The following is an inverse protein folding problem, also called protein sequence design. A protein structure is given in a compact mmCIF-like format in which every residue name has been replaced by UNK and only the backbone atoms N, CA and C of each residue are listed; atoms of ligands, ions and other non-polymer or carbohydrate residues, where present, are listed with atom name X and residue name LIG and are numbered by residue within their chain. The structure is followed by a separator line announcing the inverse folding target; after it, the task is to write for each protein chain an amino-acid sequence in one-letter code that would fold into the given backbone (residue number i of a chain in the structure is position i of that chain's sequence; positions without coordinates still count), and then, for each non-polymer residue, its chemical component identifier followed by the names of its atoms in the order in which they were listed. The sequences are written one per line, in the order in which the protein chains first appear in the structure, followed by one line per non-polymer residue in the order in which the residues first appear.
data_IF_454714712086
#
_entry.id   IF_454714712086
#
_cell.length_a   1.000
_cell.length_b   1.000
_cell.length_c   1.000
_cell.angle_alpha   90.00
_cell.angle_beta   90.00
_cell.angle_gamma   90.00
#
_symmetry.space_group_name_H-M   'P 1'
#
loop_
_entity.id
_entity.type
_entity.pdbx_description
1 polymer ?
#
# COMPACT_ATOMS: atom_id res chain seq x y z
N UNK A 1 -20.69 55.35 -42.39
CA UNK A 1 -20.70 54.65 -40.55
C UNK A 1 -21.19 53.02 -40.70
N UNK A 2 -19.86 52.69 -40.82
CA UNK A 2 -19.61 50.54 -40.70
C UNK A 2 -20.12 50.57 -39.90
N UNK A 3 -21.30 49.93 -39.45
CA UNK A 3 -21.71 49.14 -38.02
C UNK A 3 -21.30 47.95 -38.29
N UNK A 4 -19.73 47.07 -37.21
CA UNK A 4 -19.51 45.79 -37.05
C UNK A 4 -20.62 45.56 -36.36
N UNK A 5 -21.07 44.37 -37.65
CA UNK A 5 -21.68 43.44 -36.93
C UNK A 5 -21.59 42.34 -36.24
N UNK A 6 -22.11 43.07 -34.36
CA UNK A 6 -21.62 41.97 -32.96
C UNK A 6 -22.42 40.57 -33.79
N UNK A 7 -20.88 39.86 -33.55
CA UNK A 7 -20.79 38.09 -33.70
C UNK A 7 -21.88 37.59 -32.44
N UNK A 8 -22.68 37.17 -32.79
CA UNK A 8 -23.49 36.17 -31.97
C UNK A 8 -22.61 35.24 -31.10
N UNK A 9 -21.98 35.54 -29.72
CA UNK A 9 -21.06 34.46 -29.19
C UNK A 9 -22.40 33.48 -28.56
N UNK A 10 -22.35 32.10 -29.24
CA UNK A 10 -23.70 31.05 -28.67
C UNK A 10 -23.47 31.13 -27.13
N UNK A 11 -24.35 31.05 -25.83
CA UNK A 11 -24.55 31.60 -24.28
C UNK A 11 -23.52 30.09 -23.85
N UNK A 12 -22.72 30.01 -23.70
CA UNK A 12 -21.71 29.36 -22.55
C UNK A 12 -22.23 29.20 -21.50
N UNK A 13 -22.20 27.92 -20.95
CA UNK A 13 -22.80 27.79 -19.74
C UNK A 13 -21.37 28.47 -18.83
N UNK A 14 -21.35 29.26 -17.25
CA UNK A 14 -20.85 29.87 -16.58
C UNK A 14 -19.35 28.59 -16.43
N UNK A 15 -19.86 27.06 -16.39
CA UNK A 15 -18.57 26.36 -16.14
C UNK A 15 -17.98 25.93 -17.19
N UNK A 16 -18.01 25.89 -18.48
CA UNK A 16 -17.67 25.80 -19.79
C UNK A 16 -17.11 26.73 -19.84
N UNK A 17 -17.40 28.25 -19.36
CA UNK A 17 -16.56 29.43 -19.48
C UNK A 17 -15.16 29.69 -18.69
N UNK A 18 -15.46 28.96 -17.26
CA UNK A 18 -14.47 29.32 -16.61
C UNK A 18 -13.69 28.15 -16.49
N UNK A 19 -13.87 26.80 -16.97
CA UNK A 19 -12.96 25.85 -17.38
C UNK A 19 -11.98 26.07 -18.37
N UNK A 20 -12.40 26.79 -19.65
CA UNK A 20 -12.20 27.48 -20.98
C UNK A 20 -10.76 28.68 -20.54
N UNK A 21 -11.35 29.21 -19.19
CA UNK A 21 -10.39 30.30 -18.54
C UNK A 21 -8.97 29.81 -17.94
N UNK A 22 -9.32 28.71 -16.90
CA UNK A 22 -8.52 27.74 -16.32
C UNK A 22 -8.06 26.93 -17.21
N UNK A 23 -8.53 26.10 -17.92
CA UNK A 23 -7.31 26.11 -18.78
C UNK A 23 -6.40 26.87 -19.50
N UNK A 24 -6.30 27.98 -19.81
CA UNK A 24 -5.23 28.94 -20.04
C UNK A 24 -3.85 29.10 -19.07
N UNK A 25 -4.43 29.23 -17.60
CA UNK A 25 -4.06 29.04 -16.68
C UNK A 25 -2.61 27.90 -16.31
N UNK A 26 -1.27 28.14 -16.88
CA UNK A 26 -0.72 27.36 -16.85
C UNK A 26 -0.10 26.96 -15.85
N UNK A 27 -0.59 28.12 -14.53
CA UNK A 27 0.42 28.12 -13.15
C UNK A 27 -1.59 27.04 -12.22
N UNK A 28 -2.33 27.02 -12.86
CA UNK A 28 -3.41 26.42 -12.38
C UNK A 28 -3.27 24.75 -12.68
N UNK A 29 -3.12 24.84 -14.01
CA UNK A 29 -3.00 23.18 -14.49
C UNK A 29 -2.11 22.25 -14.00
N UNK A 30 -0.89 23.03 -13.50
CA UNK A 30 0.01 22.31 -13.39
C UNK A 30 -0.04 21.10 -11.85
N UNK A 31 -0.33 22.10 -10.81
CA UNK A 31 -0.81 21.51 -9.60
C UNK A 31 -1.96 20.62 -9.44
N UNK A 32 -2.88 20.73 -10.57
CA UNK A 32 -4.33 19.96 -10.95
C UNK A 32 -3.96 18.69 -11.03
N UNK A 33 -3.28 18.51 -12.28
CA UNK A 33 -2.77 17.67 -13.02
C UNK A 33 -1.96 16.67 -12.02
N UNK A 34 -1.05 17.33 -11.48
CA UNK A 34 -0.29 16.56 -10.32
C UNK A 34 -1.04 16.20 -8.99
N UNK A 35 -2.11 16.70 -8.86
CA UNK A 35 -3.63 16.18 -7.80
C UNK A 35 -3.91 15.06 -9.00
N UNK A 36 -4.45 14.72 -9.59
CA UNK A 36 -4.62 14.05 -10.43
C UNK A 36 -4.54 12.91 -10.32
N UNK A 37 -3.00 13.10 -11.11
CA UNK A 37 -1.71 11.81 -10.68
C UNK A 37 -1.47 10.95 -10.06
N UNK A 38 -1.52 11.70 -8.76
CA UNK A 38 -1.97 11.47 -7.22
C UNK A 38 -2.94 10.56 -6.98
N UNK A 39 -3.97 11.04 -7.55
CA UNK A 39 -5.74 10.38 -6.87
C UNK A 39 -5.33 8.94 -7.68
N UNK A 40 -5.06 8.82 -9.29
CA UNK A 40 -4.53 8.00 -9.96
C UNK A 40 -3.85 6.74 -9.38
N UNK A 41 -2.09 7.39 -8.68
CA UNK A 41 -1.82 6.21 -8.29
C UNK A 41 -1.98 6.05 -6.66
N UNK A 42 -2.82 6.83 -5.92
CA UNK A 42 -3.80 6.22 -4.71
C UNK A 42 -4.74 5.06 -4.91
N UNK A 43 -5.29 5.04 -6.18
CA UNK A 43 -6.49 4.39 -6.80
C UNK A 43 -6.14 2.82 -6.76
N UNK A 44 -4.85 3.12 -8.20
CA UNK A 44 -4.35 2.19 -8.90
C UNK A 44 -2.79 1.61 -8.03
N UNK A 45 -2.57 1.91 -6.29
CA UNK A 45 -1.48 1.64 -6.36
C UNK A 45 -1.02 -0.14 -6.19
N UNK A 46 -2.06 -0.68 -5.64
CA UNK A 46 -1.67 -1.90 -5.14
C UNK A 46 -1.46 -2.85 -6.54
N UNK A 47 -1.75 -2.46 -8.24
CA UNK A 47 -1.97 -2.95 -8.96
C UNK A 47 -0.49 -2.12 -9.78
N UNK A 48 0.17 -1.44 -9.16
CA UNK A 48 1.49 -1.16 -10.04
C UNK A 48 2.53 -1.21 -8.65
N UNK A 49 2.44 -1.69 -7.83
CA UNK A 49 3.69 -1.59 -6.78
C UNK A 49 4.30 -2.94 -6.98
N UNK A 50 5.41 -3.26 -6.08
CA UNK A 50 6.13 -4.39 -6.26
C UNK A 50 5.71 -5.29 -4.94
N UNK A 51 5.36 -4.54 -3.77
CA UNK A 51 4.63 -5.52 -3.02
C UNK A 51 3.21 -5.24 -2.82
N UNK A 52 2.34 -5.96 -3.45
CA UNK A 52 0.67 -6.04 -3.13
C UNK A 52 0.38 -6.43 -2.21
N UNK A 53 0.58 -6.31 -0.91
CA UNK A 53 0.62 -6.85 0.11
C UNK A 53 -0.24 -5.62 0.64
N UNK A 54 -1.47 -6.37 1.62
CA UNK A 54 -2.05 -4.63 2.39
C UNK A 54 -1.66 -3.95 2.79
N UNK A 55 -1.51 -3.05 2.72
CA UNK A 55 -0.47 -1.82 3.10
C UNK A 55 1.03 -1.54 3.02
N UNK A 56 1.42 -2.37 2.13
CA UNK A 56 2.76 -2.85 1.78
C UNK A 56 3.70 -3.12 3.12
N UNK A 57 2.97 -4.51 3.56
CA UNK A 57 3.98 -4.50 5.16
C UNK A 57 4.25 -5.92 5.22
N UNK A 58 4.77 -6.31 3.77
CA UNK A 58 5.61 -7.59 3.99
C UNK A 58 6.93 -7.28 4.58
N UNK A 59 7.04 -8.08 5.83
CA UNK A 59 8.28 -7.52 6.46
C UNK A 59 9.32 -8.43 6.29
N UNK A 60 10.96 -8.21 6.38
CA UNK A 60 12.19 -8.78 5.97
C UNK A 60 13.29 -8.26 6.56
N UNK A 61 13.51 -8.64 8.19
CA UNK A 61 14.52 -7.75 8.93
C UNK A 61 15.60 -8.41 8.35
N UNK A 62 15.89 -8.99 7.54
CA UNK A 62 17.31 -9.76 6.60
C UNK A 62 18.26 -8.62 5.90
N UNK A 63 16.73 -7.89 5.23
CA UNK A 63 17.16 -6.97 4.25
C UNK A 63 16.70 -5.43 4.97
N UNK A 64 17.07 -5.23 6.20
CA UNK A 64 16.20 -3.66 6.88
C UNK A 64 17.55 -2.88 6.58
N UNK A 65 16.95 -1.67 6.33
CA UNK A 65 17.81 -0.68 5.83
C UNK A 65 18.78 -0.84 4.33
N UNK A 66 18.94 -1.28 3.47
CA UNK A 66 18.78 -1.38 2.19
C UNK A 66 18.94 0.20 1.29
N UNK A 67 19.99 0.28 0.84
CA UNK A 67 20.08 1.56 -0.25
C UNK A 67 19.18 1.32 -1.25
N UNK A 68 18.82 2.91 -1.86
CA UNK A 68 18.09 2.25 -3.17
C UNK A 68 18.90 1.54 -3.83
N UNK A 69 18.50 1.02 -4.85
CA UNK A 69 18.91 0.24 -6.00
C UNK A 69 19.24 -1.02 -5.74
N UNK A 70 19.16 -1.43 -4.32
CA UNK A 70 19.34 -2.63 -3.52
C UNK A 70 18.66 -3.50 -5.29
N UNK A 71 19.29 -5.05 -4.93
CA UNK A 71 18.49 -6.35 -5.50
C UNK A 71 19.24 -7.58 -4.73
N UNK A 72 18.30 -8.36 -4.53
CA UNK A 72 18.60 -9.83 -3.78
C UNK A 72 17.62 -11.07 -4.59
N UNK A 73 17.99 -12.24 -4.13
CA UNK A 73 17.53 -13.22 -4.88
C UNK A 73 16.59 -13.74 -3.83
N UNK A 74 15.49 -13.56 -3.74
CA UNK A 74 14.26 -14.08 -3.07
C UNK A 74 13.63 -15.66 -3.37
N UNK A 75 13.95 -16.13 -2.04
CA UNK A 75 13.17 -17.62 -1.94
C UNK A 75 11.65 -17.50 -1.65
N UNK A 76 11.07 -18.18 -2.44
CA UNK A 76 9.24 -17.86 -2.33
C UNK A 76 9.33 -19.09 -1.63
N UNK A 77 8.93 -19.23 -0.07
CA UNK A 77 8.61 -20.72 0.17
C UNK A 77 7.09 -20.27 0.24
N UNK A 78 6.11 -21.55 0.24
CA UNK A 78 4.64 -21.85 -0.27
C UNK A 78 4.07 -21.74 1.53
N UNK A 79 3.23 -20.96 1.54
CA UNK A 79 2.48 -20.71 2.73
C UNK A 79 1.54 -22.21 2.85
N UNK A 80 1.55 -22.84 3.92
CA UNK A 80 0.34 -23.80 4.47
C UNK A 80 -0.90 -23.73 4.84
N UNK A 81 -1.19 -22.45 3.94
CA UNK A 81 -2.50 -21.99 3.47
C UNK A 81 -3.41 -22.34 2.59
N UNK A 82 -4.95 -22.45 2.72
CA UNK A 82 -5.07 -22.46 1.30
C UNK A 82 -5.42 -21.46 0.20
N UNK A 83 -5.38 -21.44 -0.83
CA UNK A 83 -4.72 -20.18 -2.04
C UNK A 83 -5.87 -18.97 -1.75
N UNK A 84 -5.12 -18.17 -1.78
CA UNK A 84 -6.05 -17.03 -1.52
C UNK A 84 -6.08 -16.23 -2.77
N UNK A 85 -7.41 -16.80 -4.20
CA UNK A 85 -7.79 -15.96 -5.00
C UNK A 85 -8.53 -15.05 -4.88
N UNK A 86 -7.63 -13.40 -5.53
CA UNK A 86 -8.28 -11.82 -4.63
C UNK A 86 -8.68 -11.91 -6.15
N UNK A 87 -9.63 -11.62 -6.32
CA UNK A 87 -10.15 -10.38 -7.95
C UNK A 87 -9.50 -8.94 -8.01
N UNK A 88 -8.90 -8.88 -9.22
CA UNK A 88 -8.48 -7.62 -9.58
C UNK A 88 -8.66 -6.27 -9.06
N UNK A 89 -10.27 -6.61 -8.65
CA UNK A 89 -11.19 -5.17 -7.97
C UNK A 89 -10.50 -5.17 -6.76
N UNK A 90 -10.84 -6.55 -5.85
CA UNK A 90 -10.64 -6.48 -4.47
C UNK A 90 -9.12 -6.11 -4.30
N UNK A 91 -8.00 -6.77 -5.16
CA UNK A 91 -6.82 -6.74 -5.29
C UNK A 91 -6.59 -4.94 -5.22
N UNK A 92 -6.86 -4.20 -6.23
CA UNK A 92 -7.02 -2.83 -6.10
C UNK A 92 -7.79 -1.97 -5.07
N UNK A 93 -8.49 -2.26 -4.47
CA UNK A 93 -9.44 -1.83 -3.32
C UNK A 93 -8.22 -2.32 -2.39
N UNK A 94 -7.65 -3.27 -1.84
CA UNK A 94 -7.06 -3.78 -0.63
C UNK A 94 -5.70 -4.44 -0.57
N UNK A 95 -5.67 -4.25 -1.84
CA UNK A 95 -4.25 -5.10 -1.65
C UNK A 95 -5.06 -6.97 -2.11
N UNK A 96 -3.48 -7.79 -2.21
CA UNK A 96 -3.81 -9.18 -2.00
C UNK A 96 -2.81 -9.78 -0.96
N UNK A 97 -3.32 -10.44 -0.08
CA UNK A 97 -2.07 -11.68 0.72
C UNK A 97 -1.52 -12.01 -0.18
N UNK A 98 0.28 -12.86 0.30
CA UNK A 98 0.62 -13.01 0.08
C UNK A 98 0.74 -14.73 -0.05
N UNK A 99 0.68 -15.47 -1.03
CA UNK A 99 0.66 -16.89 -0.65
C UNK A 99 2.36 -17.78 -0.10
N UNK A 100 2.86 -17.01 -0.41
CA UNK A 100 4.56 -17.09 -0.58
C UNK A 100 5.10 -16.28 0.82
N UNK A 101 5.55 -17.27 1.60
CA UNK A 101 6.95 -16.60 2.42
C UNK A 101 8.02 -16.01 1.58
N UNK A 102 8.66 -14.76 1.32
CA UNK A 102 9.73 -14.23 0.76
C UNK A 102 10.39 -14.17 1.49
N UNK A 103 12.15 -15.08 1.20
CA UNK A 103 12.98 -15.38 2.31
C UNK A 103 14.21 -14.63 1.48
N UNK A 104 15.00 -13.51 1.09
CA UNK A 104 16.25 -13.35 0.96
C UNK A 104 17.11 -13.93 1.17
N UNK A 105 18.00 -14.90 0.27
CA UNK A 105 19.10 -15.87 0.11
C UNK A 105 20.33 -14.56 -0.66
N UNK A 106 21.62 -15.43 0.29
CA UNK A 106 22.89 -15.21 -0.57
C UNK A 106 23.49 -16.14 -1.33
N UNK A 107 23.11 -17.21 -0.99
CA UNK A 107 23.12 -18.74 -1.66
C UNK A 107 22.50 -19.65 -1.38
N UNK A 108 22.47 -20.58 -2.00
CA UNK A 108 21.55 -21.85 -1.90
C UNK A 108 22.12 -22.88 -2.05
N UNK A 109 21.87 -23.92 -1.45
CA UNK A 109 22.67 -25.64 -1.87
C UNK A 109 21.37 -26.62 -1.88
N UNK A 110 21.59 -27.49 -2.99
CA UNK A 110 20.44 -29.09 -2.35
C UNK A 110 21.49 -29.84 -1.87
N UNK A 111 20.51 -30.41 -0.71
CA UNK A 111 21.18 -31.23 0.16
C UNK A 111 20.04 -32.28 -0.09
N UNK A 112 19.99 -33.56 -0.79
CA UNK A 112 19.51 -34.33 -1.16
C UNK A 112 17.84 -34.21 -0.91
N UNK A 113 16.87 -33.92 -0.09
CA UNK A 113 15.32 -33.97 -0.45
C UNK A 113 15.00 -32.06 0.44
N UNK A 114 16.46 -31.49 1.02
CA UNK A 114 16.16 -30.23 1.62
C UNK A 114 17.25 -28.94 0.99
N UNK A 115 16.60 -28.31 0.89
CA UNK A 115 17.12 -26.72 0.47
C UNK A 115 17.69 -26.32 1.51
N UNK A 116 19.25 -26.03 1.41
CA UNK A 116 20.07 -25.42 2.61
C UNK A 116 19.95 -24.17 1.80
N UNK A 117 19.94 -23.21 2.70
CA UNK A 117 20.00 -21.53 2.11
C UNK A 117 20.74 -20.55 3.08
N UNK A 118 21.89 -20.02 2.70
CA UNK A 118 22.28 -18.68 3.66
C UNK A 118 21.70 -17.64 3.64
N UNK A 119 21.06 -16.70 4.52
CA UNK A 119 20.11 -15.50 4.70
C UNK A 119 20.97 -14.61 4.01
N UNK A 120 20.40 -13.58 3.47
CA UNK A 120 21.14 -12.41 3.16
C UNK A 120 21.32 -11.46 4.56
N UNK A 121 22.48 -11.19 4.71
CA UNK A 121 22.97 -10.60 5.35
C UNK A 121 24.22 -9.56 4.71
N UNK A 122 24.27 -8.02 5.18
CA UNK A 122 25.33 -7.15 4.93
C UNK A 122 26.70 -7.52 5.06
N UNK A 123 26.83 -7.88 6.66
CA UNK A 123 28.09 -8.66 6.70
C UNK A 123 28.69 -9.56 6.70
N UNK A 124 27.66 -10.75 5.20
CA UNK A 124 28.18 -11.83 4.97
C UNK A 124 27.76 -12.83 5.62
N UNK A 125 27.58 -12.84 7.48
CA UNK A 125 27.35 -13.88 8.28
C UNK A 125 26.17 -14.46 8.45
N UNK A 126 25.07 -14.52 7.20
CA UNK A 126 23.90 -14.95 7.23
C UNK A 126 23.48 -16.28 7.54
N UNK A 127 22.50 -16.28 8.42
CA UNK A 127 22.27 -17.09 9.14
C UNK A 127 21.81 -18.43 7.81
N UNK A 128 22.40 -19.61 8.07
CA UNK A 128 22.03 -21.22 7.29
C UNK A 128 20.20 -21.32 8.11
N UNK A 129 19.76 -22.02 7.42
CA UNK A 129 18.24 -21.84 7.15
C UNK A 129 17.64 -23.67 5.88
N UNK A 130 17.43 -24.59 6.85
CA UNK A 130 17.20 -25.80 6.11
C UNK A 130 15.79 -25.88 5.93
N UNK A 131 15.07 -26.08 4.59
CA UNK A 131 13.68 -26.17 4.05
C UNK A 131 13.52 -27.46 3.62
N UNK A 132 12.94 -28.51 3.53
CA UNK A 132 12.50 -29.51 2.74
C UNK A 132 11.91 -28.76 1.47
N UNK A 133 12.22 -29.30 0.32
CA UNK A 133 11.80 -29.09 -1.04
C UNK A 133 10.64 -28.94 -1.29
N UNK A 134 9.82 -29.99 -0.91
CA UNK A 134 8.20 -29.86 -1.62
C UNK A 134 7.48 -29.17 -0.59
N UNK A 135 8.23 -28.65 0.20
CA UNK A 135 7.42 -27.33 1.13
C UNK A 135 8.00 -26.09 0.97
N UNK A 136 9.10 -26.01 -0.13
CA UNK A 136 8.63 -24.92 -0.77
C UNK A 136 7.89 -24.60 -1.17
N UNK A 137 7.28 -26.06 -2.70
CA UNK A 137 6.69 -25.87 -3.85
C UNK A 137 5.30 -25.68 -3.09
N UNK A 138 5.06 -27.14 -2.72
CA UNK A 138 3.79 -27.09 -2.37
C UNK A 138 3.20 -26.79 -1.08
N UNK A 139 1.28 -26.55 -0.42
CA UNK A 139 0.98 -26.32 0.25
C UNK A 139 0.87 -27.69 1.42
N UNK A 140 1.63 -27.90 2.39
CA UNK A 140 1.89 -29.24 3.10
C UNK A 140 0.73 -29.33 4.65
N UNK A 141 -0.04 -30.38 4.66
CA UNK A 141 -0.56 -31.08 5.64
C UNK A 141 -0.10 -31.87 6.33
N UNK A 142 0.85 -32.61 5.89
CA UNK A 142 2.11 -33.41 7.06
C UNK A 142 3.56 -33.46 6.63
N UNK A 143 4.63 -33.24 6.86
CA UNK A 143 5.53 -33.52 5.91
C UNK A 143 6.09 -34.54 5.09
N UNK A 144 6.19 -34.41 4.39
CA UNK A 144 6.81 -34.88 3.10
C UNK A 144 7.22 -36.63 3.19
N UNK A 145 7.23 -37.45 2.57
CA UNK A 145 7.56 -39.05 3.12
C UNK A 145 8.06 -39.70 1.80
N UNK A 146 9.68 -39.69 1.79
CA UNK A 146 10.64 -40.09 0.56
C UNK A 146 10.40 -41.54 0.39
N UNK A 147 10.34 -41.32 -0.67
CA UNK A 147 10.11 -43.20 -1.23
C UNK A 147 10.65 -43.41 -2.50
N UNK A 148 11.87 -44.08 -1.74
CA UNK A 148 13.15 -44.30 -3.37
C UNK A 148 13.76 -42.74 -3.88
N UNK A 149 13.56 -42.51 -4.87
CA UNK A 149 14.15 -40.74 -5.75
C UNK A 149 12.58 -40.11 -5.83
N UNK A 150 11.60 -40.43 -5.31
CA UNK A 150 10.32 -39.80 -5.13
C UNK A 150 9.95 -39.01 -4.05
N UNK A 151 9.39 -38.54 -3.47
CA UNK A 151 8.70 -37.50 -2.41
C UNK A 151 6.95 -37.63 -2.80
N UNK A 152 6.13 -38.53 -1.45
CA UNK A 152 4.97 -38.35 -1.62
C UNK A 152 4.04 -37.46 -0.57
N UNK A 153 3.31 -36.47 -1.33
CA UNK A 153 3.20 -34.88 -1.10
C UNK A 153 1.83 -35.34 -0.72
N UNK A 154 1.57 -34.65 0.79
CA UNK A 154 -0.10 -34.47 1.31
C UNK A 154 -0.60 -33.40 0.81
N UNK A 155 -1.11 -32.63 0.24
CA UNK A 155 -1.34 -31.19 0.05
C UNK A 155 -2.34 -30.87 1.34
N UNK A 156 -2.88 -29.80 1.64
CA UNK A 156 -3.77 -29.29 2.28
C UNK A 156 -5.36 -29.15 1.64
N UNK A 157 -5.12 -29.78 0.47
CA UNK A 157 -6.67 -29.76 -0.88
C UNK A 157 -6.82 -31.44 -0.53
N UNK A 158 -6.11 -32.23 0.23
CA UNK A 158 -5.70 -33.77 0.42
C UNK A 158 -5.91 -34.22 -0.47
N UNK A 159 -4.95 -33.71 -1.72
CA UNK A 159 -4.19 -34.30 -2.65
C UNK A 159 -2.81 -35.26 -2.59
N UNK A 160 -3.13 -36.22 -2.81
CA UNK A 160 -2.14 -36.79 -2.95
C UNK A 160 -0.80 -36.96 -4.50
N UNK A 161 0.56 -36.28 -4.42
CA UNK A 161 1.07 -36.08 -5.27
C UNK A 161 2.46 -36.67 -5.34
N UNK A 162 2.77 -37.62 -6.28
CA UNK A 162 4.17 -38.26 -5.95
C UNK A 162 5.48 -38.00 -7.24
N UNK A 163 5.89 -37.21 -6.64
CA UNK A 163 6.83 -35.82 -7.48
C UNK A 163 8.32 -36.62 -7.36
N UNK A 164 9.54 -36.55 -8.37
CA UNK A 164 10.73 -37.17 -8.39
C UNK A 164 11.23 -35.78 -7.89
N UNK A 165 12.44 -35.95 -6.96
CA UNK A 165 13.06 -35.31 -6.11
C UNK A 165 13.99 -33.99 -7.07
N UNK A 166 14.58 -34.24 -8.35
CA UNK A 166 14.74 -33.40 -9.51
C UNK A 166 13.97 -32.40 -9.88
N UNK A 167 13.04 -33.08 -10.48
CA UNK A 167 12.31 -32.23 -10.78
C UNK A 167 11.53 -31.37 -9.71
N UNK A 168 11.65 -31.36 -8.31
CA UNK A 168 11.32 -30.38 -7.52
C UNK A 168 12.30 -29.62 -7.61
N UNK A 169 13.57 -29.45 -7.41
CA UNK A 169 14.71 -29.09 -7.60
C UNK A 169 14.64 -28.12 -8.40
N UNK A 170 14.63 -28.56 -9.47
CA UNK A 170 14.42 -27.72 -10.88
C UNK A 170 12.86 -26.68 -11.20
N UNK A 171 12.40 -27.03 -10.54
CA UNK A 171 11.23 -25.93 -9.96
C UNK A 171 11.69 -25.02 -8.94
N UNK A 172 12.10 -25.35 -8.21
CA UNK A 172 12.46 -24.43 -7.24
C UNK A 172 13.48 -23.21 -8.02
N UNK A 173 14.47 -23.80 -8.82
CA UNK A 173 15.71 -23.04 -9.88
C UNK A 173 14.81 -22.11 -10.55
N UNK A 174 13.31 -22.43 -11.30
CA UNK A 174 12.75 -21.76 -12.17
C UNK A 174 11.45 -20.92 -11.64
N UNK A 175 10.94 -21.29 -10.84
CA UNK A 175 9.64 -20.80 -10.08
C UNK A 175 9.73 -19.74 -8.51
N UNK A 176 10.50 -20.67 -7.69
CA UNK A 176 11.08 -19.44 -6.42
C UNK A 176 12.05 -19.28 -6.18
N UNK A 177 12.99 -19.09 -6.77
CA UNK A 177 14.00 -18.49 -7.16
C UNK A 177 14.01 -16.98 -7.70
N UNK A 178 13.70 -15.62 -7.60
CA UNK A 178 13.14 -14.75 -8.17
C UNK A 178 14.59 -13.62 -7.83
N UNK A 179 14.83 -12.58 -8.66
CA UNK A 179 15.75 -11.63 -8.04
C UNK A 179 14.61 -10.61 -8.18
N UNK A 180 14.56 -10.05 -6.65
CA UNK A 180 13.89 -8.49 -6.52
C UNK A 180 14.60 -7.50 -6.57
N UNK A 181 13.94 -6.25 -6.96
CA UNK A 181 14.66 -5.28 -7.09
C UNK A 181 14.09 -4.56 -6.41
N UNK A 182 14.48 -3.10 -5.16
CA UNK A 182 13.89 -2.66 -4.60
C UNK A 182 14.51 -1.31 -4.73
N UNK A 183 13.70 -0.51 -6.19
CA UNK A 183 14.03 1.14 -5.98
C UNK A 183 14.93 2.06 -5.33
N UNK A 184 14.10 2.13 -4.21
CA UNK A 184 14.17 3.28 -3.14
C UNK A 184 14.18 2.28 -2.09
N UNK A 185 15.25 1.24 -2.09
CA UNK A 185 15.44 0.69 -0.72
C UNK A 185 14.52 0.33 0.11
N UNK A 186 14.84 -0.55 1.40
CA UNK A 186 13.90 -0.43 2.06
C UNK A 186 13.90 -0.16 3.91
N UNK A 187 13.20 0.03 4.29
CA UNK A 187 12.86 0.31 5.74
C UNK A 187 13.78 -0.70 6.89
N UNK A 188 13.70 0.06 8.31
CA UNK A 188 14.04 -0.44 9.37
C UNK A 188 13.56 -1.75 10.05
N UNK A 189 12.34 -2.08 8.52
CA UNK A 189 11.70 -3.38 9.00
C UNK A 189 11.76 -4.61 7.66
N UNK A 190 12.64 -3.95 6.96
CA UNK A 190 12.82 -4.48 5.30
C UNK A 190 11.99 -4.46 4.31
N UNK A 191 10.81 -3.73 4.61
CA UNK A 191 9.91 -3.54 3.56
C UNK A 191 10.15 -2.85 2.10
N UNK A 192 9.43 -2.92 1.57
CA UNK A 192 9.88 -2.01 0.17
C UNK A 192 9.51 -1.11 0.35
N UNK A 193 10.42 0.50 0.07
CA UNK A 193 9.89 1.72 0.70
C UNK A 193 9.48 2.40 -0.86
N UNK A 194 9.13 1.72 -2.07
CA UNK A 194 8.67 2.29 -3.03
C UNK A 194 6.98 1.64 -2.92
N UNK A 195 7.01 0.72 -2.42
CA UNK A 195 5.31 0.59 -2.44
C UNK A 195 4.72 0.98 -1.11
N UNK A 196 5.73 1.21 -0.21
CA UNK A 196 5.13 1.98 0.76
C UNK A 196 4.39 3.52 0.68
N UNK A 197 5.59 4.19 -0.44
CA UNK A 197 5.22 5.26 -0.36
C UNK A 197 4.39 5.59 -1.94
N UNK A 198 3.67 4.55 -2.50
CA UNK A 198 2.54 4.11 -3.42
C UNK A 198 1.62 4.56 -2.76
N UNK A 199 1.42 3.04 -1.46
CA UNK A 199 0.15 3.17 -0.66
C UNK A 199 -0.23 3.82 0.08
N UNK A 200 0.91 4.50 0.96
CA UNK A 200 0.99 5.74 2.15
C UNK A 200 0.47 7.34 1.10
N UNK A 201 0.67 7.33 -0.34
CA UNK A 201 -0.06 8.36 -0.67
C UNK A 201 -1.31 8.40 -0.73
N UNK A 202 -2.60 7.15 -1.07
CA UNK A 202 -3.34 6.75 -0.58
C UNK A 202 -4.52 7.19 0.33
N UNK A 203 -3.59 6.93 1.64
CA UNK A 203 -3.50 7.34 2.98
C UNK A 203 -3.78 8.95 3.30
N UNK A 204 -2.83 9.46 2.57
CA UNK A 204 -3.08 11.20 2.93
C UNK A 204 -4.01 11.36 1.90
N UNK A 205 -3.95 11.09 0.64
CA UNK A 205 -5.21 11.73 0.03
C UNK A 205 -6.29 11.68 1.00
N UNK A 206 -6.89 10.53 1.33
CA UNK A 206 -7.97 9.92 1.97
C UNK A 206 -8.15 10.98 2.95
N UNK A 207 -6.98 11.18 3.80
CA UNK A 207 -6.87 11.92 5.11
C UNK A 207 -7.50 13.49 4.67
N UNK A 208 -6.95 14.10 4.47
CA UNK A 208 -6.67 15.43 3.67
C UNK A 208 -8.71 15.57 2.76
N UNK A 209 -8.41 14.86 1.89
CA UNK A 209 -10.18 14.45 1.60
C UNK A 209 -11.32 14.68 2.52
N UNK A 210 -11.38 13.63 3.61
CA UNK A 210 -12.25 13.29 4.63
C UNK A 210 -12.12 14.03 5.36
N UNK A 211 -10.95 14.96 6.01
CA UNK A 211 -11.00 15.70 7.15
C UNK A 211 -11.71 17.18 7.03
N UNK A 212 -11.01 17.84 5.14
CA UNK A 212 -11.52 18.50 4.84
C UNK A 212 -13.06 18.62 4.47
N UNK A 213 -14.09 17.16 4.21
CA UNK A 213 -15.38 17.29 3.77
C UNK A 213 -16.02 17.39 5.66
N UNK A 214 -15.34 16.26 6.46
CA UNK A 214 -15.75 16.64 8.04
C UNK A 214 -16.12 18.17 8.39
N UNK A 215 -14.58 18.78 8.12
CA UNK A 215 -14.71 20.47 8.74
C UNK A 215 -15.56 21.19 8.05
N UNK A 216 -15.86 20.91 6.26
CA UNK A 216 -16.81 21.63 5.80
C UNK A 216 -18.54 21.43 5.91
N UNK A 217 -18.91 20.29 6.15
CA UNK A 217 -19.78 20.21 7.25
C UNK A 217 -20.27 21.04 8.27
N UNK A 218 -19.47 20.74 8.97
CA UNK A 218 -19.75 21.18 10.22
C UNK A 218 -19.69 22.97 10.20
N UNK A 219 -18.56 23.37 9.62
CA UNK A 219 -18.10 24.66 9.56
C UNK A 219 -19.39 25.64 8.74
N UNK A 220 -20.02 24.75 8.07
CA UNK A 220 -21.22 25.25 7.18
C UNK A 220 -22.58 25.18 8.19
N UNK A 221 -22.49 23.94 8.60
CA UNK A 221 -24.01 24.12 9.62
C UNK A 221 -23.53 25.06 11.10
N UNK A 222 -22.33 25.50 11.52
CA UNK A 222 -22.29 26.56 12.39
C UNK A 222 -22.17 27.70 11.75
N UNK A 223 -21.67 27.93 10.83
CA UNK A 223 -21.98 28.99 10.35
C UNK A 223 -23.10 29.68 10.01
N UNK A 224 -24.11 28.85 9.05
CA UNK A 224 -25.52 29.13 8.54
C UNK A 224 -26.00 29.83 9.96
N UNK A 225 -25.86 28.37 11.32
CA UNK A 225 -26.82 28.82 12.10
C UNK A 225 -26.30 29.93 12.67
N UNK A 226 -25.26 30.55 13.12
CA UNK A 226 -25.03 31.95 13.61
C UNK A 226 -25.64 32.99 12.73
N UNK A 227 -25.45 32.56 11.32
CA UNK A 227 -25.69 34.18 10.76
C UNK A 227 -27.27 34.05 10.25
N UNK A 228 -28.03 32.80 10.75
CA UNK A 228 -29.45 33.16 10.34
C UNK A 228 -30.34 33.65 11.88
N UNK A 229 -29.77 32.86 12.82
CA UNK A 229 -30.06 33.10 14.22
C UNK A 229 -29.55 34.37 14.92
N UNK A 230 -28.38 35.06 14.34
CA UNK A 230 -27.86 36.47 14.99
C UNK A 230 -27.86 35.86 16.54
N UNK A 231 -27.47 37.31 17.00
CA UNK A 231 -27.28 37.76 18.62
C UNK A 231 -27.06 36.49 19.52
N UNK A 232 -27.32 36.49 20.66
CA UNK A 232 -26.89 34.87 21.59
C UNK A 232 -26.37 33.90 20.45
N UNK A 233 -26.93 33.35 19.99
CA UNK A 233 -26.54 32.24 18.91
C UNK A 233 -24.98 32.47 18.53
N UNK A 234 -25.07 33.21 17.63
CA UNK A 234 -23.83 33.96 16.82
C UNK A 234 -22.59 34.21 17.99
N UNK A 235 -23.04 34.80 19.52
CA UNK A 235 -21.89 34.97 20.49
C UNK A 235 -21.61 33.29 20.85
N UNK A 236 -22.11 32.55 20.93
CA UNK A 236 -21.77 31.44 21.82
C UNK A 236 -20.87 30.24 20.95
N UNK A 237 -21.71 30.71 19.48
CA UNK A 237 -20.24 30.20 18.24
C UNK A 237 -19.18 30.57 18.09
N UNK A 238 -19.04 31.81 18.07
CA UNK A 238 -17.53 32.54 18.38
C UNK A 238 -16.76 32.09 19.19
N UNK A 239 -17.74 32.38 20.66
CA UNK A 239 -16.66 31.72 22.01
C UNK A 239 -16.34 30.32 21.87
N UNK A 240 -16.97 29.24 21.47
CA UNK A 240 -16.70 28.08 21.23
C UNK A 240 -15.24 28.15 20.22
N UNK A 241 -15.19 28.74 18.91
CA UNK A 241 -14.24 29.01 18.47
C UNK A 241 -12.92 29.83 18.54
N UNK A 242 -13.38 30.65 19.29
CA UNK A 242 -12.17 31.31 19.81
C UNK A 242 -11.38 30.47 21.50
N UNK A 243 -12.14 29.45 21.96
CA UNK A 243 -11.64 28.50 23.00
C UNK A 243 -11.24 27.67 21.85
N UNK A 244 -11.83 26.86 21.29
CA UNK A 244 -10.40 26.28 20.09
C UNK A 244 -9.89 26.35 19.47
N UNK A 245 -9.57 27.43 18.87
CA UNK A 245 -8.39 28.18 18.37
C UNK A 245 -7.71 28.99 19.11
N UNK A 246 -7.57 28.94 20.93
CA UNK A 246 -6.72 29.42 21.55
C UNK A 246 -5.52 28.17 22.16
N UNK A 247 -6.36 26.89 21.82
CA UNK A 247 -5.24 25.92 22.08
C UNK A 247 -4.99 25.64 20.46
N UNK A 248 -2.99 25.35 20.89
CA UNK A 248 -2.43 25.18 19.85
C UNK A 248 -3.01 23.93 18.92
N UNK A 249 -2.69 24.11 17.62
CA UNK A 249 -3.45 22.83 16.73
C UNK A 249 -2.91 21.49 16.87
N UNK A 250 -1.33 21.48 16.90
CA UNK A 250 -0.59 20.26 17.04
C UNK A 250 -1.12 19.54 18.55
N UNK A 251 -0.95 20.86 19.56
CA UNK A 251 -1.42 20.26 20.92
C UNK A 251 -2.57 19.10 21.00
N UNK A 252 -3.63 20.10 20.37
CA UNK A 252 -5.17 19.52 20.47
C UNK A 252 -5.19 17.80 19.61
N UNK A 253 -4.44 17.82 18.64
CA UNK A 253 -4.38 17.44 17.77
C UNK A 253 -3.59 15.43 18.38
N UNK A 254 -2.73 16.05 18.87
CA UNK A 254 -2.05 14.79 19.95
C UNK A 254 -2.98 14.26 20.78
N UNK A 255 -3.81 15.37 21.65
CA UNK A 255 -4.02 14.94 23.21
C UNK A 255 -5.81 13.82 22.29
N UNK A 256 -6.33 14.88 21.34
CA UNK A 256 -7.23 13.92 20.73
C UNK A 256 -6.74 12.03 20.17
N UNK A 257 -5.63 12.12 19.83
CA UNK A 257 -5.36 10.90 18.77
C UNK A 257 -5.18 10.43 19.99
N UNK A 258 -4.43 10.48 21.45
CA UNK A 258 -3.82 9.72 22.60
C UNK A 258 -4.92 9.56 22.93
N UNK A 259 -6.34 10.37 23.66
CA UNK A 259 -7.69 9.87 24.18
C UNK A 259 -8.48 9.06 23.33
N UNK A 260 -8.25 8.60 22.15
CA UNK A 260 -9.29 7.97 21.03
C UNK A 260 -8.56 6.39 21.24
N UNK A 261 -7.20 6.25 21.60
CA UNK A 261 -6.32 5.48 21.30
C UNK A 261 -5.89 5.41 19.65
N UNK A 262 -5.42 4.39 19.35
CA UNK A 262 -5.05 4.12 18.46
C UNK A 262 -6.06 3.68 17.34
N UNK A 263 -5.99 4.35 15.93
CA UNK A 263 -6.70 3.81 14.52
C UNK A 263 -6.80 4.64 13.70
N UNK A 264 -7.23 3.77 12.30
CA UNK A 264 -7.54 4.88 11.28
C UNK A 264 -8.41 6.40 11.32
N UNK A 265 -9.71 5.80 11.91
CA UNK A 265 -10.79 6.67 11.70
C UNK A 265 -10.87 7.89 12.76
N UNK A 266 -9.46 7.52 14.04
CA UNK A 266 -8.93 8.61 14.50
C UNK A 266 -8.24 9.97 14.46
N UNK A 267 -7.82 9.64 13.20
CA UNK A 267 -6.74 10.35 12.43
C UNK A 267 -7.41 11.36 12.18
N UNK A 268 -8.48 10.86 11.40
CA UNK A 268 -9.27 11.54 10.69
C UNK A 268 -10.22 12.84 11.20
N UNK A 269 -10.29 12.39 12.70
CA UNK A 269 -11.11 12.84 13.66
C UNK A 269 -10.48 14.15 14.14
N UNK A 270 -9.26 13.64 14.44
CA UNK A 270 -8.07 14.43 14.99
C UNK A 270 -7.90 15.93 14.26
N UNK A 271 -7.63 15.83 12.88
CA UNK A 271 -7.17 16.84 12.27
C UNK A 271 -8.41 17.46 11.15
#
# INVERSE_FOLDING_TARGET
MNFRKKTYQPSRSPGKLAWKRFRKNKAGIIPLSVILLTIIIALLGYLITPDPTPFANNQQLDISMQKPGFAVTMLNVRKNEPEIHTSLLRKMLTGAKSNYYEVPVSSYTFKGDSINVTLFDPEGSGLRRSWNIANVVYPLLKSPVKKDDSMIIHTIDGQLISVHTGDLQSLIEKQNLQKKHFWLGTDQFGRDLLSRLIIGSRVSISVGFISVGISLIVGILLGSLAGYFGGRTDDVIMWFINVVWSIPTLLLVIAITFALGRGFWQIFIAV
#
